data_IF_159128892094
#
_entry.id   IF_159128892094
#
_cell.length_a   1.000
_cell.length_b   1.000
_cell.length_c   1.000
_cell.angle_alpha   90.00
_cell.angle_beta   90.00
_cell.angle_gamma   90.00
#
_symmetry.space_group_name_H-M   'P 1'
#
loop_
_entity.id
_entity.type
_entity.pdbx_description
1 polymer ?
#
# COMPACT_ATOMS: atom_id res chain seq x y z
N UNK A 1 -14.52 10.79 -12.53
CA UNK A 1 -14.97 9.75 -12.30
C UNK A 1 -14.15 8.42 -12.30
N UNK A 2 -13.99 7.64 -10.82
CA UNK A 2 -13.10 6.64 -10.20
C UNK A 2 -12.61 5.90 -11.04
N UNK A 3 -11.69 5.05 -10.66
CA UNK A 3 -11.27 4.61 -11.92
C UNK A 3 -11.65 2.83 -11.57
N UNK A 4 -12.54 2.52 -10.25
CA UNK A 4 -13.06 1.35 -9.91
C UNK A 4 -12.00 0.37 -9.22
N UNK A 5 -10.58 0.74 -9.49
CA UNK A 5 -9.33 -0.42 -9.30
C UNK A 5 -9.41 -0.25 -7.18
N UNK A 6 -9.16 -1.04 -7.31
CA UNK A 6 -8.56 -1.14 -5.81
C UNK A 6 -6.70 -1.80 -5.83
N UNK A 7 -6.26 -0.88 -5.26
CA UNK A 7 -5.03 -1.22 -4.48
C UNK A 7 -4.96 -1.72 -3.24
N UNK A 8 -4.18 -2.77 -2.96
CA UNK A 8 -4.34 -3.08 -1.68
C UNK A 8 -2.58 -4.07 -1.55
N UNK A 9 -1.95 -4.40 -0.20
CA UNK A 9 -1.35 -4.90 -0.33
C UNK A 9 -1.54 -6.00 1.01
N UNK A 10 -0.53 -7.25 1.41
CA UNK A 10 -0.27 -8.42 2.70
C UNK A 10 1.27 -7.88 2.82
N UNK A 11 1.00 -7.57 4.10
CA UNK A 11 2.30 -7.49 4.97
C UNK A 11 2.08 -8.59 6.20
N UNK A 12 2.95 -9.78 6.60
CA UNK A 12 2.59 -10.28 7.69
C UNK A 12 3.15 -9.83 8.84
N UNK A 13 3.99 -8.91 8.98
CA UNK A 13 4.25 -7.61 10.16
C UNK A 13 3.58 -7.20 10.91
N UNK A 14 3.35 -7.10 12.09
CA UNK A 14 2.27 -6.35 12.57
C UNK A 14 2.69 -5.13 12.66
N UNK A 15 1.84 -3.66 12.31
CA UNK A 15 1.97 -2.43 12.53
C UNK A 15 1.77 -1.74 13.21
N UNK A 16 3.16 -1.16 13.67
CA UNK A 16 3.73 -0.89 15.12
C UNK A 16 4.52 0.75 14.23
N UNK A 17 4.19 1.84 14.91
CA UNK A 17 5.08 2.77 14.98
C UNK A 17 5.91 2.70 15.14
N UNK A 18 7.12 2.69 14.40
CA UNK A 18 8.83 2.29 14.45
C UNK A 18 9.05 3.11 14.34
N UNK A 19 8.49 4.08 13.15
CA UNK A 19 9.08 5.10 11.76
C UNK A 19 10.49 4.07 11.48
N UNK A 20 10.42 2.99 11.16
CA UNK A 20 10.84 2.44 10.71
C UNK A 20 11.01 1.72 8.87
N UNK A 21 11.61 0.87 8.64
CA UNK A 21 11.16 -0.28 7.19
C UNK A 21 10.93 -1.84 7.85
N UNK A 22 9.88 -2.33 7.72
CA UNK A 22 9.68 -3.50 8.27
C UNK A 22 10.47 -4.42 7.17
N UNK A 23 11.20 -5.40 7.76
CA UNK A 23 11.76 -6.39 6.81
C UNK A 23 10.79 -7.18 6.28
N UNK A 24 10.12 -8.19 5.03
CA UNK A 24 9.68 -9.14 5.05
C UNK A 24 9.50 -10.09 3.68
N UNK A 25 9.75 -11.51 3.23
CA UNK A 25 9.76 -11.70 2.29
C UNK A 25 8.23 -12.30 1.65
N UNK A 26 6.94 -12.31 2.09
CA UNK A 26 5.91 -12.55 2.34
C UNK A 26 5.19 -11.37 1.94
N UNK A 27 5.70 -10.49 1.63
CA UNK A 27 4.55 -9.39 1.73
C UNK A 27 4.38 -9.26 -0.32
N UNK A 28 3.07 -9.03 -0.41
CA UNK A 28 2.54 -8.65 -1.83
C UNK A 28 1.72 -7.15 -1.63
N UNK A 29 2.09 -6.61 -2.83
CA UNK A 29 0.78 -5.70 -3.56
C UNK A 29 -0.32 -6.40 -4.51
N UNK A 30 -1.60 -5.72 -4.76
CA UNK A 30 -2.27 -5.85 -5.62
C UNK A 30 -2.91 -5.36 -6.59
N UNK A 31 -3.46 -5.46 -8.05
CA UNK A 31 -4.58 -4.50 -8.12
C UNK A 31 -5.52 -5.27 -8.36
N UNK A 32 -6.82 -4.92 -8.51
CA UNK A 32 -7.59 -5.16 -9.67
C UNK A 32 -9.08 -4.27 -9.50
N UNK A 33 -9.50 -4.53 -10.42
CA UNK A 33 -11.27 -3.56 -10.48
C UNK A 33 -12.09 -4.98 -9.64
N UNK A 34 -13.11 -3.58 -9.11
CA UNK A 34 -14.00 -4.16 -7.86
C UNK A 34 -14.87 -5.60 -8.53
N UNK A 35 -15.10 -5.86 -10.02
CA UNK A 35 -16.15 -6.76 -10.95
C UNK A 35 -14.76 -7.84 -11.66
N UNK A 36 -14.00 -7.86 -11.43
CA UNK A 36 -13.22 -8.41 -12.39
C UNK A 36 -11.94 -9.47 -11.75
N UNK A 37 -11.99 -10.06 -11.29
CA UNK A 37 -10.87 -10.66 -10.24
C UNK A 37 -9.80 -11.57 -11.16
N UNK A 38 -10.14 -11.76 -12.77
CA UNK A 38 -9.23 -12.09 -13.46
C UNK A 38 -8.83 -11.06 -14.40
N UNK A 39 -8.75 -9.51 -13.95
CA UNK A 39 -7.75 -8.78 -13.87
C UNK A 39 -7.01 -8.32 -12.72
N UNK A 40 -6.28 -9.48 -11.66
CA UNK A 40 -5.62 -9.22 -10.81
C UNK A 40 -4.30 -9.46 -11.11
N UNK A 41 -3.45 -8.24 -10.39
CA UNK A 41 -2.20 -8.60 -10.46
C UNK A 41 -1.16 -8.68 -9.53
N UNK A 42 -0.70 -9.38 -9.02
CA UNK A 42 0.42 -10.05 -7.72
C UNK A 42 1.52 -9.49 -8.37
N UNK A 43 1.87 -8.41 -7.30
CA UNK A 43 3.21 -8.12 -6.90
C UNK A 43 4.18 -8.81 -5.78
N UNK A 44 5.24 -9.69 -6.22
CA UNK A 44 5.63 -10.01 -4.59
C UNK A 44 6.99 -8.83 -4.05
N UNK A 45 7.08 -8.86 -2.83
CA UNK A 45 8.39 -7.96 -2.35
C UNK A 45 9.65 -8.77 -3.48
N UNK A 46 10.71 -7.30 -3.73
CA UNK A 46 11.61 -7.71 -4.57
C UNK A 46 12.73 -7.47 -3.42
N UNK A 47 12.51 -5.94 -2.89
CA UNK A 47 13.59 -5.31 -1.99
C UNK A 47 12.84 -5.60 -0.72
N UNK A 48 13.01 -7.34 -0.21
CA UNK A 48 12.93 -7.28 1.28
C UNK A 48 13.05 -6.44 2.27
N UNK A 49 13.75 -5.59 2.63
CA UNK A 49 14.38 -4.47 3.67
C UNK A 49 13.36 -3.28 3.86
N UNK A 50 12.20 -3.25 2.20
CA UNK A 50 11.60 -1.95 2.13
C UNK A 50 9.75 -2.25 1.88
N UNK A 51 9.66 -3.55 2.60
CA UNK A 51 8.46 -4.07 2.35
C UNK A 51 7.19 -3.49 2.83
N UNK A 52 7.47 -2.46 3.88
CA UNK A 52 6.42 -1.95 4.97
C UNK A 52 7.02 -1.03 5.66
N UNK A 53 6.66 0.25 5.51
CA UNK A 53 6.95 1.93 6.38
C UNK A 53 6.16 1.74 7.57
N UNK A 54 7.09 1.97 8.71
CA UNK A 54 5.92 2.19 9.82
C UNK A 54 6.31 3.73 10.32
N UNK A 55 6.12 4.52 9.81
CA UNK A 55 5.75 6.09 9.67
C UNK A 55 4.73 6.41 11.06
N UNK A 56 4.78 7.45 11.93
CA UNK A 56 3.21 8.45 12.73
C UNK A 56 2.66 8.88 11.53
N UNK A 57 3.21 9.63 10.56
CA UNK A 57 2.38 10.05 9.65
C UNK A 57 1.85 8.90 8.62
N UNK A 58 2.32 8.31 8.86
CA UNK A 58 1.79 7.42 7.25
C UNK A 58 0.80 6.22 7.65
N UNK A 59 -0.10 6.24 7.04
CA UNK A 59 -1.00 5.10 6.85
C UNK A 59 -0.15 3.44 6.56
N UNK A 60 -0.87 3.29 5.20
CA UNK A 60 -0.23 1.69 5.20
C UNK A 60 0.91 1.89 3.89
N UNK A 61 2.04 2.04 4.14
CA UNK A 61 3.13 1.96 3.32
C UNK A 61 3.54 1.23 3.04
N UNK A 62 3.30 0.72 1.86
CA UNK A 62 3.93 -0.59 1.49
C UNK A 62 4.91 -0.73 0.53
N UNK A 63 5.48 0.56 0.62
CA UNK A 63 7.15 1.08 -0.83
C UNK A 63 6.33 1.66 -1.49
N UNK A 64 5.70 0.85 -2.57
CA UNK A 64 4.74 1.49 -3.63
C UNK A 64 3.57 1.97 -3.80
N UNK A 65 2.91 1.42 -2.99
CA UNK A 65 1.95 1.92 -2.81
C UNK A 65 1.91 2.90 -1.32
N UNK A 66 1.84 3.74 -1.38
CA UNK A 66 2.15 5.26 -0.34
C UNK A 66 0.99 6.01 0.16
N UNK A 67 0.27 5.73 1.90
CA UNK A 67 -0.91 6.52 1.74
C UNK A 67 -0.22 7.20 3.47
N UNK A 68 -0.61 8.31 3.34
CA UNK A 68 0.13 9.25 4.79
C UNK A 68 -0.47 10.57 4.24
N UNK A 69 -0.58 11.60 5.74
CA UNK A 69 -0.81 12.82 6.44
C UNK A 69 0.35 13.59 6.48
N UNK A 70 0.57 14.67 6.62
CA UNK A 70 1.48 15.90 7.07
C UNK A 70 0.48 15.70 8.83
N UNK A 71 1.66 16.45 9.43
CA UNK A 71 1.87 16.28 11.23
C UNK A 71 0.43 17.69 11.37
N UNK A 72 0.23 17.79 10.45
CA UNK A 72 -0.48 19.37 10.74
C UNK A 72 -1.96 19.05 10.21
N UNK A 73 -2.62 17.79 9.43
CA UNK A 73 -3.56 17.53 8.81
C UNK A 73 -4.22 16.62 9.77
N UNK A 74 -5.61 17.00 10.31
CA UNK A 74 -6.76 16.24 10.90
C UNK A 74 -6.26 14.85 10.69
N UNK A 75 -5.78 13.69 11.09
CA UNK A 75 -6.37 12.29 11.61
C UNK A 75 -6.03 11.24 9.78
N UNK A 76 -7.13 12.03 9.12
CA UNK A 76 -7.55 11.04 7.84
C UNK A 76 -6.35 11.19 6.85
N UNK A 77 -5.51 10.12 6.60
CA UNK A 77 -5.30 9.89 5.44
C UNK A 77 -5.40 10.45 4.04
N UNK A 78 -4.58 11.63 3.74
CA UNK A 78 -5.02 12.98 2.66
C UNK A 78 -4.22 12.37 1.13
N UNK A 79 -3.18 11.89 1.44
CA UNK A 79 -2.23 11.91 0.42
C UNK A 79 -2.03 10.34 0.21
N UNK A 80 -2.20 10.36 -1.19
CA UNK A 80 -1.52 8.76 -1.63
C UNK A 80 -0.92 9.32 -2.99
N UNK A 81 -0.03 7.87 -2.87
CA UNK A 81 0.93 8.48 -4.44
C UNK A 81 1.36 6.66 -4.36
N UNK A 82 1.39 6.02 -6.11
CA UNK A 82 2.03 5.01 -6.46
C UNK A 82 3.28 5.17 -7.25
N UNK A 83 4.53 4.49 -6.95
CA UNK A 83 5.71 4.58 -7.34
C UNK A 83 6.47 3.20 -7.42
N UNK A 84 6.41 2.51 -8.70
CA UNK A 84 7.26 1.27 -8.76
C UNK A 84 8.47 1.13 -8.63
N UNK A 85 8.74 0.89 -6.55
CA UNK A 85 10.22 1.07 -6.69
C UNK A 85 10.63 -0.37 -5.58
N UNK A 86 10.17 -1.08 -5.15
CA UNK A 86 10.29 -2.48 -4.34
C UNK A 86 9.35 -3.76 -4.44
N UNK A 87 8.65 -3.89 -5.50
CA UNK A 87 8.17 -4.58 -5.86
C UNK A 87 8.18 -5.10 -7.10
N UNK A 88 8.02 -6.27 -7.71
CA UNK A 88 8.52 -7.16 -9.20
C UNK A 88 7.98 -6.50 -9.87
N UNK A 89 6.56 -6.27 -10.22
CA UNK A 89 6.17 -6.00 -11.09
C UNK A 89 4.90 -4.13 -11.17
N UNK A 90 5.10 -4.00 -11.86
CA UNK A 90 3.98 -2.35 -11.95
C UNK A 90 2.37 -2.94 -11.71
N UNK A 91 1.53 -2.85 -10.93
CA UNK A 91 0.50 -3.15 -10.44
C UNK A 91 -0.95 -2.44 -11.04
N UNK A 92 -0.30 -0.81 -11.35
CA UNK A 92 -1.15 -0.08 -12.00
C UNK A 92 -0.91 1.14 -13.20
N UNK A 93 -1.44 1.58 -13.88
CA UNK A 93 -1.16 2.90 -14.82
C UNK A 93 -0.99 4.04 -13.86
N UNK A 94 -2.11 3.97 -12.89
CA UNK A 94 -1.55 5.31 -12.18
C UNK A 94 -0.19 5.71 -11.62
N UNK A 95 -0.08 6.94 -12.00
CA UNK A 95 1.66 7.66 -11.97
C UNK A 95 1.46 8.85 -10.83
N UNK A 96 2.21 8.47 -10.29
CA UNK A 96 2.40 9.24 -8.55
C UNK A 96 1.19 9.39 -8.09
N UNK A 97 0.64 10.92 -8.19
CA UNK A 97 -0.27 11.24 -7.25
C UNK A 97 -2.19 10.77 -6.86
N UNK A 98 -2.97 9.95 -6.27
CA UNK A 98 -4.06 9.75 -6.83
C UNK A 98 -4.97 10.00 -5.41
N UNK A 99 -6.28 10.06 -5.66
CA UNK A 99 -7.08 10.45 -4.57
C UNK A 99 -8.19 8.53 -4.21
N UNK A 100 -7.95 8.58 -2.92
CA UNK A 100 -9.00 7.51 -2.37
C UNK A 100 -10.21 7.86 -2.04
N UNK A 101 -10.73 7.15 -2.60
CA UNK A 101 -12.90 7.23 -1.79
C UNK A 101 -12.93 6.41 -0.51
N UNK A 102 -12.15 5.28 -0.48
CA UNK A 102 -12.23 4.75 1.15
C UNK A 102 -10.89 4.21 1.40
N UNK A 103 -10.82 3.97 2.23
CA UNK A 103 -9.24 2.60 2.63
C UNK A 103 -9.57 1.79 3.88
N UNK A 104 -9.93 0.29 4.17
CA UNK A 104 -10.27 -1.04 4.64
C UNK A 104 -8.90 -1.18 5.06
N UNK A 105 -8.50 -1.62 6.54
CA UNK A 105 -6.95 -2.50 7.24
C UNK A 105 -7.78 -3.71 7.74
N UNK A 106 -7.60 -4.84 7.41
CA UNK A 106 -7.79 -6.05 8.19
C UNK A 106 -6.74 -7.00 8.71
N UNK A 107 -6.91 -7.51 10.32
CA UNK A 107 -5.87 -8.25 10.68
C UNK A 107 -6.52 -9.66 10.43
N UNK A 108 -5.70 -10.39 9.84
CA UNK A 108 -6.33 -11.84 10.25
C UNK A 108 -5.20 -12.75 11.52
N UNK A 109 -6.31 -13.05 12.22
CA UNK A 109 -5.79 -13.83 13.69
C UNK A 109 -6.13 -15.00 13.90
N UNK A 110 -5.20 -15.86 13.76
CA UNK A 110 -5.09 -17.10 13.70
C UNK A 110 -5.51 -18.12 15.16
#
# INVERSE_FOLDING_TARGET
>A
EGTEEILGGYNPLKWESSNSWGKSQDSFIFSFKEKDIKSVIISNIKDKKHAFYCGADYGPDFGDIIIFSYKDEYRDYKHSYYQKRHYEKKITDIVDKFSIEDYEVFQIIK
#
